data_IF_549076099486
#
_entry.id   IF_549076099486
#
_cell.length_a   1.000
_cell.length_b   1.000
_cell.length_c   1.000
_cell.angle_alpha   90.00
_cell.angle_beta   90.00
_cell.angle_gamma   90.00
#
_symmetry.space_group_name_H-M   'P 1'
#
loop_
_entity.id
_entity.type
_entity.pdbx_description
1 polymer ?
#
# COMPACT_ATOMS: atom_id res chain seq x y z
N UNK A 1 -6.20 4.18 19.56
CA UNK A 1 -5.33 3.07 20.35
C UNK A 1 -5.23 4.28 21.82
N UNK A 2 -4.63 3.52 22.58
CA UNK A 2 -4.41 3.71 24.09
C UNK A 2 -4.14 5.34 24.40
N UNK A 3 -3.67 5.59 23.18
CA UNK A 3 -2.96 7.34 23.25
C UNK A 3 -1.45 7.66 24.29
N UNK A 4 -1.00 5.81 25.28
CA UNK A 4 0.11 6.25 25.80
C UNK A 4 1.56 6.79 25.31
N UNK A 5 2.19 7.54 25.62
CA UNK A 5 3.69 8.11 24.70
C UNK A 5 4.49 6.88 25.45
N UNK A 6 5.07 6.27 24.63
CA UNK A 6 6.24 5.34 24.90
C UNK A 6 7.48 5.78 24.25
N UNK A 7 8.52 6.05 25.50
CA UNK A 7 9.67 6.22 25.03
C UNK A 7 10.78 5.08 24.84
N UNK A 8 11.17 4.90 23.44
CA UNK A 8 11.81 3.73 23.67
C UNK A 8 13.13 4.17 23.20
N UNK A 9 14.30 3.75 24.51
CA UNK A 9 15.27 4.10 24.32
C UNK A 9 16.54 3.27 23.58
N UNK A 10 16.68 3.13 22.21
CA UNK A 10 16.43 1.67 21.34
C UNK A 10 18.95 2.11 21.55
N UNK A 11 19.40 0.89 22.50
CA UNK A 11 20.40 0.81 22.37
C UNK A 11 21.02 -0.25 21.26
N UNK A 12 21.59 -0.47 20.74
CA UNK A 12 22.23 -1.52 20.00
C UNK A 12 22.66 -2.60 21.03
N UNK A 13 22.25 -4.03 20.67
CA UNK A 13 22.54 -5.17 21.44
C UNK A 13 21.11 -4.95 22.25
N UNK A 14 19.98 -4.04 22.12
CA UNK A 14 19.25 -4.60 23.22
C UNK A 14 18.01 -5.07 22.62
N UNK A 15 17.32 -6.51 23.13
CA UNK A 15 16.01 -6.83 22.95
C UNK A 15 14.90 -5.79 22.79
N UNK A 16 13.93 -6.09 21.99
CA UNK A 16 12.55 -5.03 21.80
C UNK A 16 11.88 -5.40 22.85
N UNK A 17 10.74 -4.77 23.58
CA UNK A 17 9.82 -4.99 23.98
C UNK A 17 8.77 -6.18 23.80
N UNK A 18 8.53 -7.08 24.46
CA UNK A 18 7.74 -8.19 23.34
C UNK A 18 5.99 -7.79 22.90
N UNK A 19 5.92 -6.45 23.06
CA UNK A 19 4.96 -6.20 22.32
C UNK A 19 4.76 -4.65 21.26
N UNK A 20 6.60 -4.43 21.33
CA UNK A 20 6.98 -3.32 20.96
C UNK A 20 6.71 -3.38 19.14
N UNK A 21 6.07 -2.50 18.40
CA UNK A 21 6.00 -1.19 18.77
C UNK A 21 4.81 -0.82 19.62
N UNK A 22 3.76 -1.64 20.28
CA UNK A 22 2.11 -1.18 20.71
C UNK A 22 2.95 -1.71 22.79
N UNK A 23 2.01 -0.54 23.26
CA UNK A 23 2.39 -0.64 24.59
C UNK A 23 1.65 -2.22 25.47
N UNK A 24 0.78 -2.59 24.83
CA UNK A 24 0.52 -4.25 25.17
C UNK A 24 -0.23 -5.24 24.20
N UNK A 25 -0.44 -6.34 24.53
CA UNK A 25 -0.76 -7.64 24.01
C UNK A 25 -2.28 -6.41 23.64
N UNK A 26 -3.33 -5.97 24.31
CA UNK A 26 -4.31 -5.35 24.22
C UNK A 26 -4.83 -4.29 22.90
N UNK A 27 -3.30 -3.61 22.97
CA UNK A 27 -2.84 -2.23 21.95
C UNK A 27 -3.03 -3.16 20.54
N UNK A 28 -2.21 -4.21 20.25
CA UNK A 28 -2.33 -5.11 19.33
C UNK A 28 -3.21 -5.69 18.44
N UNK A 29 -3.92 -6.06 19.56
CA UNK A 29 -4.88 -6.68 19.16
C UNK A 29 -6.27 -5.72 18.61
N UNK A 30 -6.14 -4.78 19.21
CA UNK A 30 -7.02 -3.69 18.89
C UNK A 30 -6.77 -3.06 17.83
N UNK A 31 -5.42 -2.78 17.48
CA UNK A 31 -4.92 -1.98 15.71
C UNK A 31 -5.40 -3.53 14.69
N UNK A 32 -4.63 -4.30 14.93
CA UNK A 32 -5.59 -5.38 14.23
C UNK A 32 -6.87 -5.72 13.81
N UNK A 33 -7.58 -5.73 14.86
CA UNK A 33 -9.15 -5.43 14.21
C UNK A 33 -9.31 -4.15 13.21
N UNK A 34 -9.04 -3.15 14.11
CA UNK A 34 -9.28 -1.99 13.00
C UNK A 34 -8.26 -2.07 11.37
N UNK A 35 -7.50 -3.02 11.28
CA UNK A 35 -7.18 -3.11 10.28
C UNK A 35 -8.26 -4.05 9.23
N UNK A 36 -8.45 -5.38 9.61
CA UNK A 36 -9.58 -6.19 9.61
C UNK A 36 -11.02 -5.29 9.08
N UNK A 37 -11.37 -4.74 10.37
CA UNK A 37 -12.49 -3.67 10.07
C UNK A 37 -12.17 -2.80 8.96
N UNK A 38 -11.51 -2.42 8.18
CA UNK A 38 -10.73 -1.69 6.81
C UNK A 38 -11.28 0.11 7.58
N UNK A 39 -10.72 -0.13 8.81
CA UNK A 39 -10.85 1.67 9.45
C UNK A 39 -9.33 2.34 8.55
N UNK A 40 -8.39 1.31 8.64
CA UNK A 40 -7.22 1.94 7.96
C UNK A 40 -7.06 1.75 6.94
N UNK A 41 -7.66 2.80 5.81
CA UNK A 41 -7.66 2.60 4.38
C UNK A 41 -7.01 4.10 3.77
N UNK A 42 -6.23 3.96 2.93
CA UNK A 42 -5.74 5.03 1.72
C UNK A 42 -7.48 5.28 1.14
N UNK A 43 -7.77 6.57 1.61
CA UNK A 43 -8.92 7.07 0.68
C UNK A 43 -9.05 8.23 -0.37
N UNK A 44 -7.38 7.75 -0.86
CA UNK A 44 -7.10 8.49 -2.28
C UNK A 44 -7.71 7.71 -3.58
N UNK A 45 -8.09 8.12 -4.15
CA UNK A 45 -8.66 7.30 -5.31
C UNK A 45 -7.67 7.24 -6.12
N UNK A 46 -7.19 5.80 -6.96
CA UNK A 46 -6.45 5.30 -7.41
C UNK A 46 -5.72 6.23 -8.30
N UNK A 47 -4.22 7.32 -8.32
CA UNK A 47 -4.53 7.39 -9.24
C UNK A 47 -4.61 7.73 -10.31
N UNK A 48 -5.31 8.40 -11.57
CA UNK A 48 -5.46 8.09 -12.83
C UNK A 48 -4.28 7.71 -13.13
N UNK A 49 -4.48 6.70 -13.92
CA UNK A 49 -3.43 6.18 -14.52
C UNK A 49 -1.92 7.10 -15.30
N UNK A 50 -2.41 7.98 -15.77
CA UNK A 50 -1.53 9.58 -15.49
C UNK A 50 -0.66 9.79 -14.60
N UNK A 51 -0.98 9.35 -13.11
CA UNK A 51 0.18 9.71 -12.21
C UNK A 51 1.16 8.38 -12.12
N UNK A 52 1.13 7.47 -12.94
CA UNK A 52 2.05 6.04 -13.18
C UNK A 52 3.68 6.85 -14.23
N UNK A 53 4.19 6.41 -13.97
CA UNK A 53 5.28 6.34 -14.45
C UNK A 53 5.35 5.47 -15.91
N UNK A 54 5.48 5.75 -16.88
CA UNK A 54 5.79 4.99 -18.14
C UNK A 54 6.36 3.35 -17.72
N UNK A 55 7.35 3.35 -16.74
CA UNK A 55 7.85 1.80 -16.08
C UNK A 55 6.70 1.52 -15.24
N UNK A 56 5.90 1.99 -14.22
CA UNK A 56 5.15 1.34 -13.16
C UNK A 56 3.79 0.87 -14.01
N UNK A 57 3.67 2.00 -15.34
CA UNK A 57 2.63 1.11 -15.88
C UNK A 57 2.41 0.20 -16.94
N UNK A 58 3.91 -0.47 -17.68
CA UNK A 58 4.60 -1.39 -18.15
C UNK A 58 4.49 -2.76 -17.39
N UNK A 59 4.87 -2.41 -15.84
CA UNK A 59 4.74 -3.45 -14.95
C UNK A 59 3.51 -3.84 -14.72
N UNK A 60 2.10 -2.93 -14.51
CA UNK A 60 1.29 -3.14 -13.91
C UNK A 60 0.27 -4.45 -15.55
N UNK A 61 0.87 -3.24 -16.64
CA UNK A 61 0.40 -3.98 -17.58
C UNK A 61 0.55 -5.69 -17.74
N UNK A 62 1.79 -5.97 -17.66
CA UNK A 62 2.64 -7.00 -17.73
C UNK A 62 2.17 -8.18 -16.45
N UNK A 63 1.49 -7.63 -15.29
CA UNK A 63 0.85 -8.44 -14.41
C UNK A 63 -0.57 -8.57 -14.94
N UNK A 64 -1.47 -7.99 -15.56
CA UNK A 64 -2.51 -7.93 -15.36
C UNK A 64 -2.80 -9.04 -16.37
N UNK A 65 -2.02 -8.80 -18.10
CA UNK A 65 -1.59 -9.99 -18.63
C UNK A 65 -1.64 -11.44 -18.27
N UNK A 66 -0.69 -11.45 -16.71
CA UNK A 66 0.01 -12.73 -16.77
C UNK A 66 -1.12 -13.28 -15.56
N UNK A 67 -2.03 -12.37 -15.03
CA UNK A 67 -3.44 -13.32 -14.31
C UNK A 67 -4.52 -13.52 -15.45
N UNK A 68 -4.31 -13.12 -16.92
CA UNK A 68 -5.68 -13.54 -17.81
C UNK A 68 -6.55 -12.47 -17.86
N UNK A 69 -6.35 -11.20 -17.24
CA UNK A 69 -7.54 -10.34 -17.06
C UNK A 69 -8.10 -9.50 -17.96
N UNK A 70 -6.50 -9.73 -18.64
CA UNK A 70 -6.59 -8.65 -19.98
C UNK A 70 -5.80 -9.47 -21.31
N UNK A 71 -6.84 -9.37 -22.34
CA UNK A 71 -6.10 -10.47 -23.44
C UNK A 71 -4.90 -9.71 -24.17
N UNK A 72 -4.79 -8.15 -24.30
CA UNK A 72 -3.35 -7.33 -24.88
C UNK A 72 -3.57 -5.68 -24.48
N UNK A 73 -2.51 -5.78 -24.52
CA UNK A 73 -1.55 -3.75 -24.34
C UNK A 73 -2.32 -2.58 -25.18
N UNK A 74 -3.64 -2.26 -25.46
CA UNK A 74 -3.83 -1.45 -26.27
C UNK A 74 -2.99 -0.63 -26.00
N UNK A 75 -1.82 0.01 -26.50
CA UNK A 75 -1.51 1.64 -26.44
C UNK A 75 -1.98 2.31 -27.31
N UNK A 76 -3.01 3.36 -27.02
CA UNK A 76 -3.56 4.24 -27.67
C UNK A 76 -2.67 6.00 -27.58
N UNK A 77 -1.85 5.57 -28.29
CA UNK A 77 -1.08 7.07 -29.07
C UNK A 77 -1.33 6.43 -30.18
N UNK A 78 -2.45 6.67 -31.32
CA UNK A 78 -2.75 7.15 -32.56
C UNK A 78 -3.68 7.16 -33.51
N UNK A 79 -4.55 8.69 -33.31
CA UNK A 79 -5.46 9.05 -33.67
C UNK A 79 -5.14 10.39 -34.70
N UNK A 80 -4.13 10.11 -35.79
CA UNK A 80 -3.86 11.36 -36.37
C UNK A 80 -4.88 11.24 -37.44
N UNK A 81 -5.42 12.20 -36.91
CA UNK A 81 -6.65 12.85 -38.06
C UNK A 81 -5.93 14.52 -39.34
N UNK A 82 -5.01 14.07 -39.76
CA UNK A 82 -5.08 15.57 -40.88
C UNK A 82 -6.08 14.83 -41.53
N UNK A 83 -6.97 16.41 -41.73
CA UNK A 83 -7.27 17.50 -43.22
C UNK A 83 -7.29 18.91 -42.90
#
# INVERSE_FOLDING_TARGET
>A
MCGQSYTFDYQPGDGLPPYFPFCSQRCKTVDLGKWLDGEYRISISLPNSEIMTTEEKKILAQYLLAEGEVDEVIGNEEIDEGD
#
